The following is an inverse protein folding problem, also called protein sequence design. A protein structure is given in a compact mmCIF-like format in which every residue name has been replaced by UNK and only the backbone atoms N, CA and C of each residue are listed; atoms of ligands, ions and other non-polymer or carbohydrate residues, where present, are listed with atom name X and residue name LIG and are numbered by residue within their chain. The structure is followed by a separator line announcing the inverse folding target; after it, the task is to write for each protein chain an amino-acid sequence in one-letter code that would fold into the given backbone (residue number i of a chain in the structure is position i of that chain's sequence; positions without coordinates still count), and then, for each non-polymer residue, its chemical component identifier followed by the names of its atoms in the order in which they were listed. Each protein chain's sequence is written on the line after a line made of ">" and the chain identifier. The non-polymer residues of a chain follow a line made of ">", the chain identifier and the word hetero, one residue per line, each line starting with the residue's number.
data_IF_299010017084
#
_entry.id   IF_299010017084
#
_cell.length_a   1.000
_cell.length_b   1.000
_cell.length_c   1.000
_cell.angle_alpha   90.00
_cell.angle_beta   90.00
_cell.angle_gamma   90.00
#
_symmetry.space_group_name_H-M   'P 1'
#
loop_
_entity.id
_entity.type
_entity.pdbx_description
1 polymer ?
#
# COMPACT_ATOMS: atom_id res chain seq x y z
N UNK A 1 1.08 3.72 9.39
CA UNK A 1 1.62 5.98 9.37
C UNK A 1 2.20 5.59 7.46
N UNK A 2 1.58 6.18 6.92
CA UNK A 2 1.80 6.33 5.18
C UNK A 2 2.45 7.03 5.63
N UNK A 3 4.02 7.25 4.46
CA UNK A 3 5.22 8.03 4.29
C UNK A 3 5.16 8.35 2.83
N UNK A 4 5.45 9.61 2.21
CA UNK A 4 5.42 9.61 0.73
C UNK A 4 7.07 10.53 0.56
N UNK A 5 7.28 9.47 -0.98
CA UNK A 5 8.84 9.95 -0.65
C UNK A 5 8.56 10.95 -2.35
N UNK A 6 8.95 11.79 -2.34
CA UNK A 6 8.58 13.14 -3.69
C UNK A 6 9.99 12.69 -4.56
N UNK A 7 11.00 12.05 -3.93
CA UNK A 7 12.32 11.93 -5.11
C UNK A 7 11.70 10.78 -6.04
N UNK A 8 10.78 9.87 -5.65
CA UNK A 8 10.14 8.80 -6.31
C UNK A 8 8.99 8.87 -7.57
N UNK A 9 8.23 10.34 -7.02
CA UNK A 9 7.10 10.52 -7.63
C UNK A 9 7.22 11.13 -9.40
N UNK A 10 6.65 10.06 -10.24
CA UNK A 10 6.49 10.37 -11.53
C UNK A 10 4.86 11.35 -11.70
N UNK A 11 4.38 12.05 -10.63
CA UNK A 11 3.80 13.29 -11.19
C UNK A 11 2.35 12.88 -11.98
N UNK A 12 2.15 11.36 -11.66
CA UNK A 12 0.92 10.64 -12.91
C UNK A 12 -0.69 10.98 -12.39
N UNK A 13 -0.72 11.40 -10.72
CA UNK A 13 -2.38 11.85 -10.22
C UNK A 13 -2.75 10.63 -9.33
N UNK A 14 -2.47 9.33 -10.11
CA UNK A 14 -3.17 8.48 -9.69
C UNK A 14 -3.54 7.98 -8.19
N UNK A 15 -2.79 8.20 -7.39
CA UNK A 15 -2.61 8.64 -5.55
C UNK A 15 -4.20 9.53 -5.66
N UNK A 16 -4.48 10.56 -6.25
CA UNK A 16 -5.55 11.72 -6.07
C UNK A 16 -6.72 11.11 -6.01
N UNK A 17 -6.97 10.38 -7.37
CA UNK A 17 -7.79 10.39 -8.13
C UNK A 17 -8.37 8.86 -6.93
N UNK A 18 -7.51 8.18 -6.21
CA UNK A 18 -7.85 6.79 -5.79
C UNK A 18 -8.31 7.43 -4.00
N UNK A 19 -7.90 8.61 -3.36
CA UNK A 19 -7.99 9.18 -2.32
C UNK A 19 -9.49 9.41 -1.94
N UNK A 20 -10.24 8.34 -0.68
CA UNK A 20 -11.31 8.56 -0.06
C UNK A 20 -11.49 9.77 0.41
N UNK A 21 -10.57 10.29 0.82
CA UNK A 21 -10.67 11.70 1.67
C UNK A 21 -10.55 12.76 1.04
N UNK A 22 -9.80 12.11 -0.08
CA UNK A 22 -9.42 13.65 -1.37
C UNK A 22 -8.76 14.38 -0.73
N UNK A 23 -7.72 14.19 0.09
CA UNK A 23 -6.96 15.14 0.59
C UNK A 23 -5.37 14.92 0.08
N UNK A 24 -5.72 14.57 -1.08
CA UNK A 24 -4.29 14.57 -1.69
C UNK A 24 -4.41 15.40 -3.11
N UNK A 25 -3.57 16.01 -3.16
CA UNK A 25 -3.69 17.45 -4.48
C UNK A 25 -2.04 17.62 -5.40
N UNK A 26 -2.30 17.54 -6.57
CA UNK A 26 -1.13 17.22 -7.56
C UNK A 26 -1.30 19.01 -7.68
N UNK A 27 -0.19 19.21 -7.97
CA UNK A 27 0.08 20.98 -8.34
C UNK A 27 0.80 20.85 -9.45
N UNK A 28 1.03 20.90 -10.79
CA UNK A 28 2.69 20.43 -11.77
C UNK A 28 3.50 19.53 -11.29
N UNK A 29 4.04 19.78 -10.29
CA UNK A 29 5.32 18.53 -10.43
C UNK A 29 5.51 18.55 -8.50
N UNK A 30 4.21 18.45 -7.46
CA UNK A 30 4.09 18.53 -6.70
C UNK A 30 2.75 17.61 -5.83
N UNK A 31 2.82 16.69 -5.27
CA UNK A 31 1.57 16.51 -4.66
C UNK A 31 2.10 16.73 -3.36
N UNK A 32 0.94 17.30 -2.72
CA UNK A 32 0.63 18.02 -1.56
C UNK A 32 -0.34 16.74 -0.64
N UNK A 33 -0.67 16.72 0.55
CA UNK A 33 -1.39 15.41 1.69
C UNK A 33 -1.59 16.61 2.85
N UNK A 34 -2.78 16.78 2.30
CA UNK A 34 -4.12 17.68 3.57
C UNK A 34 -4.01 17.10 4.86
N UNK A 35 -4.95 17.24 6.07
CA UNK A 35 -5.14 16.59 7.35
C UNK A 35 -5.73 15.51 6.81
N UNK A 36 -6.03 14.73 7.76
CA UNK A 36 -7.63 13.93 8.08
C UNK A 36 -7.29 12.45 6.74
N UNK A 37 -5.95 12.26 6.89
CA UNK A 37 -5.58 10.28 6.51
C UNK A 37 -6.52 9.09 7.50
N UNK A 38 -6.58 8.39 6.92
CA UNK A 38 -6.86 7.73 7.72
C UNK A 38 -6.66 6.32 7.39
N UNK A 39 -4.94 6.17 6.95
CA UNK A 39 -4.38 5.22 6.55
C UNK A 39 -4.76 3.77 5.68
N UNK A 40 -6.12 4.55 4.81
CA UNK A 40 -6.74 3.18 4.11
C UNK A 40 -5.69 2.82 2.96
N UNK A 41 -4.48 3.27 2.33
CA UNK A 41 -3.38 2.32 1.40
C UNK A 41 -3.93 2.39 0.14
N UNK A 42 -4.64 3.02 -0.17
CA UNK A 42 -4.68 2.63 -1.62
C UNK A 42 -3.37 3.63 -2.34
N UNK A 43 -2.90 4.66 -1.86
CA UNK A 43 -2.07 5.33 -2.63
C UNK A 43 -0.78 4.86 -2.33
N UNK A 44 -0.70 3.79 -1.85
CA UNK A 44 0.56 2.71 -1.69
C UNK A 44 0.35 1.68 -2.96
N UNK A 45 -1.36 0.87 -3.03
CA UNK A 45 -1.46 0.12 -4.06
C UNK A 45 -0.85 1.25 -5.13
N UNK A 46 -1.59 1.87 -5.59
CA UNK A 46 -2.13 2.76 -7.09
C UNK A 46 -0.85 3.12 -7.61
N UNK A 47 0.73 3.35 -6.51
CA UNK A 47 1.48 4.21 -7.01
C UNK A 47 2.25 2.77 -7.70
N UNK A 48 2.62 3.11 -8.91
CA UNK A 48 3.53 2.48 -9.99
C UNK A 48 5.02 2.78 -9.39
N UNK A 49 5.44 3.76 -8.66
CA UNK A 49 6.79 4.63 -8.84
C UNK A 49 7.38 3.93 -7.47
N UNK A 50 6.28 3.61 -6.31
CA UNK A 50 6.55 3.20 -5.28
C UNK A 50 6.43 4.33 -4.23
N UNK A 51 6.31 5.83 -4.68
CA UNK A 51 6.69 7.65 -4.14
C UNK A 51 5.95 6.86 -2.51
N UNK A 52 4.47 5.81 -2.44
CA UNK A 52 3.82 6.22 -1.12
C UNK A 52 3.83 4.53 -0.25
N UNK A 53 4.48 4.42 1.32
CA UNK A 53 5.10 3.38 1.44
C UNK A 53 3.84 3.48 2.63
N UNK A 54 3.60 2.11 3.56
CA UNK A 54 3.12 2.13 5.02
C UNK A 54 4.11 1.56 5.69
N UNK A 55 4.53 1.45 7.17
CA UNK A 55 5.38 1.06 7.74
C UNK A 55 4.64 -0.08 8.68
N UNK A 56 3.67 -0.48 8.44
CA UNK A 56 3.31 -2.04 9.04
C UNK A 56 3.46 -2.99 8.29
N UNK A 57 4.41 -4.05 8.94
CA UNK A 57 5.17 -5.09 8.25
C UNK A 57 3.75 -6.08 8.26
N UNK A 58 3.63 -6.72 6.99
CA UNK A 58 3.24 -7.26 6.54
C UNK A 58 2.64 -7.75 5.24
N UNK A 59 3.38 -7.41 3.96
CA UNK A 59 2.96 -8.22 2.71
C UNK A 59 4.07 -7.92 1.34
N UNK A 60 4.71 -8.02 1.94
CA UNK A 60 6.15 -8.14 0.61
C UNK A 60 6.71 -9.31 0.70
N UNK A 61 5.96 -10.59 0.34
CA UNK A 61 6.08 -11.68 -0.50
C UNK A 61 7.63 -11.28 -1.18
N UNK A 62 8.73 -11.53 -1.06
CA UNK A 62 9.56 -11.79 -1.32
C UNK A 62 9.94 -13.16 -2.38
N UNK A 63 10.45 -13.04 -3.11
CA UNK A 63 9.99 -13.64 -4.86
C UNK A 63 11.19 -15.06 -4.07
N UNK A 64 12.39 -14.16 -3.38
CA UNK A 64 13.34 -15.12 -2.70
C UNK A 64 13.11 -16.33 -1.62
N UNK A 65 12.19 -16.53 -1.07
CA UNK A 65 11.83 -16.87 -0.29
C UNK A 65 10.30 -18.01 -0.36
N UNK A 66 10.08 -17.22 -1.88
CA UNK A 66 8.97 -18.86 -2.77
C UNK A 66 9.67 -19.87 -2.94
N UNK A 67 11.15 -19.18 -3.59
CA UNK A 67 11.79 -21.03 -3.71
C UNK A 67 12.73 -21.45 -2.70
N UNK A 68 12.52 -21.45 -1.42
CA UNK A 68 13.07 -22.06 -0.68
C UNK A 68 12.10 -22.54 0.58
N UNK A 69 10.78 -21.92 0.73
CA UNK A 69 10.21 -22.86 1.90
C UNK A 69 8.52 -22.77 1.45
N UNK A 70 8.44 -24.08 1.08
CA UNK A 70 7.10 -24.50 0.87
C UNK A 70 5.98 -24.31 1.84
N UNK A 71 5.10 -23.03 1.15
CA UNK A 71 3.49 -23.66 2.26
C UNK A 71 3.61 -21.97 3.11
N UNK A 72 3.15 -20.93 2.78
CA UNK A 72 2.53 -20.25 3.23
C UNK A 72 0.95 -19.72 3.04
N UNK A 73 0.71 -20.10 2.06
CA UNK A 73 -1.03 -20.15 1.48
C UNK A 73 -1.32 -21.19 3.03
N UNK A 74 -0.89 -21.96 3.49
CA UNK A 74 -1.76 -22.76 4.31
C UNK A 74 -1.87 -22.09 5.94
N UNK A 75 -1.73 -21.14 6.08
CA UNK A 75 -1.86 -20.19 7.73
C UNK A 75 -3.46 -19.59 7.29
N UNK A 76 -3.44 -18.97 6.22
CA UNK A 76 -4.93 -18.28 6.12
C UNK A 76 -6.06 -19.02 5.50
N UNK A 77 -5.63 -20.44 4.90
CA UNK A 77 -6.63 -20.90 5.09
C UNK A 77 -7.24 -22.01 6.24
N UNK A 78 -6.53 -22.35 6.87
CA UNK A 78 -6.41 -22.43 8.27
C UNK A 78 -7.69 -21.79 9.32
N UNK A 79 -6.90 -20.45 8.74
CA UNK A 79 -7.75 -19.32 9.90
C UNK A 79 -9.42 -19.39 9.95
N UNK A 80 -9.81 -20.12 8.65
CA UNK A 80 -11.04 -19.48 8.09
C UNK A 80 -12.16 -20.74 8.19
N UNK A 81 -11.05 -22.12 9.23
CA UNK A 81 -11.98 -23.37 9.34
C UNK A 81 -12.35 -23.67 10.87
N UNK A 82 -12.62 -22.86 11.67
CA UNK A 82 -12.73 -22.74 13.21
C UNK A 82 -13.60 -21.80 13.77
N UNK A 83 -14.70 -21.66 12.93
CA UNK A 83 -15.56 -20.65 13.62
C UNK A 83 -17.34 -21.82 13.24
N UNK A 84 -16.95 -22.58 12.13
CA UNK A 84 -18.54 -23.27 11.99
C UNK A 84 -17.87 -24.80 12.17
N UNK A 85 -17.96 -24.95 13.52
CA UNK A 85 -18.34 -26.35 14.60
C UNK A 85 -17.97 -26.45 15.68
#
# INVERSE_FOLDING_TARGET
>A
MIKYQRDNCGYCGACVAVCPQQILELTENEVTKGIGCDECGNCTIVCPMGAFTREDKAMRYDFTWWMSHENDMARRIRAMRYDIA
#
